data_IF_973286396051
#
_entry.id   IF_973286396051
#
_cell.length_a   1.000
_cell.length_b   1.000
_cell.length_c   1.000
_cell.angle_alpha   90.00
_cell.angle_beta   90.00
_cell.angle_gamma   90.00
#
_symmetry.space_group_name_H-M   'P 1'
#
loop_
_entity.id
_entity.type
_entity.pdbx_description
1 polymer ?
#
# COMPACT_ATOMS: atom_id res chain seq x y z
N UNK A 1 4.71 21.01 3.36
CA UNK A 1 5.56 20.29 3.89
C UNK A 1 5.18 18.72 3.30
N UNK A 2 5.40 17.75 3.24
CA UNK A 2 4.77 16.27 3.27
C UNK A 2 5.82 15.51 3.90
N UNK A 3 5.58 14.29 3.41
CA UNK A 3 5.86 13.09 4.23
C UNK A 3 5.25 11.88 3.39
N UNK A 4 6.23 10.51 3.14
CA UNK A 4 5.57 9.73 2.46
C UNK A 4 6.14 8.15 3.19
N UNK A 5 5.91 7.41 3.85
CA UNK A 5 5.74 6.27 4.20
C UNK A 5 4.69 5.14 4.07
N UNK A 6 5.25 4.26 3.15
CA UNK A 6 4.07 3.04 2.47
C UNK A 6 3.81 2.22 3.62
N UNK A 7 4.18 1.80 4.54
CA UNK A 7 4.19 1.16 5.65
C UNK A 7 2.66 1.68 6.68
N UNK A 8 2.42 3.08 6.44
CA UNK A 8 1.17 3.28 7.06
C UNK A 8 -0.05 3.04 6.62
N UNK A 9 0.15 2.69 5.64
CA UNK A 9 -1.80 2.33 4.38
C UNK A 9 -2.31 0.95 5.49
N UNK A 10 -1.31 -0.01 5.85
CA UNK A 10 -1.57 -1.41 6.14
C UNK A 10 -1.21 -1.58 7.67
N UNK A 11 -0.67 -0.81 8.22
CA UNK A 11 -0.58 -0.15 9.76
C UNK A 11 -2.09 -0.10 10.86
N UNK A 12 -2.23 -1.13 11.68
CA UNK A 12 -2.99 -1.27 13.00
C UNK A 12 -3.52 0.03 13.24
N UNK A 13 -2.46 0.52 14.04
CA UNK A 13 -2.32 1.21 15.07
C UNK A 13 -2.36 3.00 14.15
N UNK A 14 -1.95 3.47 12.88
CA UNK A 14 -1.17 4.39 12.19
C UNK A 14 -2.58 4.81 12.29
N UNK A 15 -3.13 4.80 11.52
CA UNK A 15 -4.74 6.18 11.71
C UNK A 15 -4.82 6.99 12.45
N UNK A 16 -4.66 6.28 14.08
CA UNK A 16 -5.44 6.81 15.26
C UNK A 16 -4.24 7.80 15.28
N UNK A 17 -3.47 7.42 15.39
CA UNK A 17 -2.14 8.10 15.75
C UNK A 17 -1.23 9.40 14.85
N UNK A 18 -1.76 8.80 13.70
CA UNK A 18 -1.39 10.29 12.39
C UNK A 18 -2.93 11.60 12.78
N UNK A 19 -4.21 10.56 13.46
CA UNK A 19 -4.92 11.66 13.54
C UNK A 19 -5.24 12.76 14.74
N UNK A 20 -4.51 12.07 15.81
CA UNK A 20 -4.39 12.34 17.24
C UNK A 20 -3.11 13.45 16.88
N UNK A 21 -2.01 13.54 16.11
CA UNK A 21 -1.14 14.30 15.81
C UNK A 21 -1.68 15.24 14.71
N UNK A 22 -2.41 15.07 13.53
CA UNK A 22 -2.34 16.07 12.54
C UNK A 22 -3.66 15.38 12.25
N UNK A 23 -4.90 15.89 12.73
CA UNK A 23 -5.78 15.43 12.72
C UNK A 23 -6.87 16.10 11.24
N UNK A 24 -5.78 17.17 10.33
CA UNK A 24 -6.13 17.76 9.59
C UNK A 24 -5.63 17.75 8.32
N UNK A 25 -4.66 16.81 8.40
CA UNK A 25 -4.05 16.46 7.14
C UNK A 25 -4.43 15.63 5.78
N UNK A 26 -3.94 16.74 4.88
CA UNK A 26 -4.48 15.51 3.91
C UNK A 26 -3.66 14.17 3.61
N UNK A 27 -4.62 13.11 3.11
CA UNK A 27 -3.68 11.57 3.14
C UNK A 27 -3.91 11.43 1.58
N UNK A 28 -2.96 11.23 0.88
CA UNK A 28 -3.06 10.57 -0.34
C UNK A 28 -2.20 8.96 -0.44
N UNK A 29 -3.16 7.82 -0.99
CA UNK A 29 -2.50 7.10 -1.26
C UNK A 29 -2.88 6.43 -3.12
N UNK A 30 -1.71 5.58 -3.07
CA UNK A 30 -1.24 4.96 -4.49
C UNK A 30 -1.47 4.04 -4.64
N UNK A 31 -3.06 3.24 -5.63
CA UNK A 31 -3.26 2.29 -5.62
C UNK A 31 -3.10 1.21 -7.12
N UNK A 32 -2.54 0.19 -7.05
CA UNK A 32 -2.58 -0.55 -8.55
C UNK A 32 -3.30 -1.95 -8.27
N UNK A 33 -3.31 -2.56 -9.23
CA UNK A 33 -3.68 -4.18 -9.29
C UNK A 33 -3.44 -4.77 -7.58
N UNK A 34 -3.70 -5.54 -7.02
CA UNK A 34 -3.29 -5.79 -5.91
C UNK A 34 -2.18 -6.99 -6.32
N UNK A 35 -2.17 -8.16 -7.48
CA UNK A 35 -1.86 -8.95 -8.21
C UNK A 35 -0.38 -8.61 -8.37
N UNK A 36 -0.90 -7.36 -9.05
CA UNK A 36 1.02 -6.65 -9.63
C UNK A 36 1.48 -6.20 -8.05
N UNK A 37 0.55 -5.48 -7.23
CA UNK A 37 1.35 -4.81 -6.12
C UNK A 37 2.20 -6.50 -5.55
N UNK A 38 1.51 -7.17 -5.11
CA UNK A 38 1.85 -8.26 -4.64
C UNK A 38 3.03 -8.85 -5.47
N UNK A 39 3.24 -8.88 -6.75
CA UNK A 39 4.53 -9.50 -7.37
C UNK A 39 5.44 -8.80 -7.24
N UNK A 40 5.25 -7.24 -7.46
CA UNK A 40 6.25 -6.16 -6.79
C UNK A 40 7.14 -6.57 -5.72
N UNK A 41 5.70 -6.50 -4.53
CA UNK A 41 6.68 -6.95 -3.43
C UNK A 41 7.56 -8.22 -3.35
N UNK A 42 7.18 -9.30 -3.70
CA UNK A 42 7.98 -10.67 -4.01
C UNK A 42 9.35 -10.59 -4.71
N UNK A 43 9.49 -9.64 -5.88
CA UNK A 43 10.77 -9.22 -6.65
C UNK A 43 11.54 -8.06 -5.84
N UNK A 44 11.19 -7.35 -4.99
CA UNK A 44 11.54 -6.33 -4.41
C UNK A 44 12.46 -7.28 -2.88
N UNK A 45 11.88 -8.35 -2.96
CA UNK A 45 12.39 -9.09 -1.59
C UNK A 45 13.48 -9.84 -2.39
N UNK A 46 13.25 -10.25 -3.87
CA UNK A 46 14.38 -11.06 -4.18
C UNK A 46 15.83 -10.26 -4.49
N UNK A 47 15.39 -8.61 -4.90
CA UNK A 47 16.28 -8.06 -5.02
C UNK A 47 16.97 -7.54 -3.78
N UNK A 48 16.47 -8.14 -2.56
CA UNK A 48 17.32 -8.33 -1.15
C UNK A 48 17.62 -9.42 -0.93
N UNK A 49 17.76 -10.23 -1.70
CA UNK A 49 18.42 -12.02 -1.45
C UNK A 49 17.82 -12.39 -0.40
N UNK A 50 16.17 -12.56 -0.33
CA UNK A 50 15.54 -12.78 0.62
C UNK A 50 15.25 -14.65 0.16
N UNK A 51 16.08 -15.31 1.57
CA UNK A 51 16.36 -17.11 1.07
C UNK A 51 14.96 -17.49 0.18
N UNK A 52 14.14 -16.93 1.32
CA UNK A 52 12.50 -17.40 0.67
C UNK A 52 12.20 -17.04 -0.41
N UNK A 53 11.75 -16.05 -1.40
CA UNK A 53 11.66 -15.50 -2.15
C UNK A 53 12.79 -15.95 -3.40
N UNK A 54 14.14 -16.36 -2.84
CA UNK A 54 14.86 -17.05 -4.15
C UNK A 54 14.65 -18.44 -4.39
N UNK A 55 14.49 -18.98 -3.15
CA UNK A 55 14.04 -20.20 -3.08
C UNK A 55 12.78 -20.73 -3.49
N UNK A 56 11.45 -19.84 -3.57
CA UNK A 56 10.06 -20.13 -4.01
C UNK A 56 9.61 -19.74 -5.24
N UNK A 57 9.04 -20.01 -5.73
CA UNK A 57 8.57 -19.21 -6.95
C UNK A 57 7.27 -18.22 -6.54
N UNK A 58 7.16 -17.56 -7.38
CA UNK A 58 5.55 -16.32 -6.78
C UNK A 58 4.48 -16.99 -6.58
N UNK A 59 4.35 -18.20 -7.36
CA UNK A 59 3.18 -18.58 -7.53
C UNK A 59 3.20 -19.61 -6.18
N UNK A 60 4.41 -20.25 -5.70
CA UNK A 60 4.25 -21.29 -4.32
C UNK A 60 3.91 -20.33 -2.90
N UNK A 61 5.15 -19.20 -3.14
CA UNK A 61 4.52 -18.11 -1.98
C UNK A 61 2.95 -17.70 -1.72
N UNK A 62 2.42 -17.33 -3.01
CA UNK A 62 0.60 -16.89 -2.92
C UNK A 62 0.33 -17.84 -2.93
N UNK A 63 0.25 -19.35 -2.94
CA UNK A 63 -0.38 -20.46 -2.90
C UNK A 63 -0.34 -21.46 -1.36
N UNK A 64 0.77 -20.96 -0.93
CA UNK A 64 1.42 -21.66 0.49
C UNK A 64 0.10 -21.50 1.37
N UNK A 65 0.01 -22.88 1.89
CA UNK A 65 -1.02 -23.22 2.87
C UNK A 65 -0.77 -22.45 4.07
N UNK A 66 -1.85 -22.93 5.39
CA UNK A 66 -1.75 -22.29 6.57
C UNK A 66 -0.52 -23.09 7.25
N UNK A 67 -0.22 -24.75 6.89
CA UNK A 67 0.45 -25.17 7.33
C UNK A 67 2.05 -25.43 6.83
N UNK A 68 2.03 -24.45 6.03
CA UNK A 68 3.70 -23.99 5.52
C UNK A 68 4.81 -23.84 6.12
N UNK A 69 6.02 -23.59 6.09
CA UNK A 69 6.84 -23.20 7.11
C UNK A 69 6.41 -21.93 7.32
N UNK A 70 7.45 -21.42 8.68
CA UNK A 70 6.40 -19.88 9.19
C UNK A 70 7.16 -18.91 8.16
N UNK A 71 8.74 -18.90 7.67
CA UNK A 71 9.07 -18.00 6.78
C UNK A 71 8.02 -17.66 5.53
N UNK A 72 7.68 -19.14 4.80
CA UNK A 72 7.43 -18.72 3.70
C UNK A 72 5.61 -18.30 3.87
N UNK A 73 5.01 -18.44 5.19
CA UNK A 73 3.69 -17.36 5.36
C UNK A 73 3.78 -16.30 5.76
N UNK A 74 4.94 -16.09 5.85
CA UNK A 74 5.26 -14.76 6.48
C UNK A 74 5.54 -13.78 5.04
N UNK A 75 6.11 -14.41 4.44
CA UNK A 75 6.25 -13.89 2.87
C UNK A 75 5.10 -13.15 1.87
N UNK A 76 4.46 -14.85 2.02
CA UNK A 76 3.07 -14.76 1.39
C UNK A 76 1.96 -13.66 2.21
N UNK A 77 1.96 -13.47 3.21
CA UNK A 77 1.24 -12.81 4.11
C UNK A 77 1.53 -10.91 3.72
N UNK A 78 3.31 -11.07 3.60
CA UNK A 78 3.56 -9.71 2.79
C UNK A 78 3.36 -9.35 1.94
N UNK A 79 2.79 -10.34 0.76
CA UNK A 79 2.48 -10.50 -0.43
C UNK A 79 1.03 -9.68 -0.86
N UNK A 80 0.30 -10.85 0.00
CA UNK A 80 -1.28 -10.33 -0.11
C UNK A 80 -2.02 -9.48 0.77
N UNK A 81 -1.56 -9.65 2.46
CA UNK A 81 -2.26 -8.91 3.16
C UNK A 81 -2.77 -7.12 2.75
N UNK A 82 -1.39 -6.64 2.12
CA UNK A 82 -1.35 -5.17 2.42
C UNK A 82 -1.91 -4.46 0.73
N UNK A 83 -2.47 -5.80 0.39
CA UNK A 83 -3.39 -5.33 -0.95
C UNK A 83 -5.33 -5.51 -0.33
N UNK A 84 -5.05 -5.63 0.68
CA UNK A 84 -6.85 -5.70 0.92
C UNK A 84 -7.00 -4.42 0.98
N UNK A 85 -7.20 -3.75 -0.28
CA UNK A 85 -6.85 -2.11 0.08
C UNK A 85 -8.52 -1.65 0.71
N UNK A 86 -9.77 -2.32 0.29
CA UNK A 86 -10.82 -1.56 1.29
C UNK A 86 -11.04 -1.31 2.43
N UNK A 87 -10.10 -3.27 3.54
CA UNK A 87 -10.52 -2.93 4.85
C UNK A 87 -9.74 -2.43 5.11
N UNK A 88 -8.00 -1.60 4.66
CA UNK A 88 -7.14 -0.84 4.78
C UNK A 88 -7.93 1.14 4.85
N UNK A 89 -8.30 0.90 3.70
CA UNK A 89 -9.07 2.52 3.31
C UNK A 89 -10.32 2.17 4.87
N UNK A 90 -11.19 1.52 4.61
CA UNK A 90 -12.06 1.68 5.94
C UNK A 90 -11.77 1.67 7.23
N UNK A 91 -10.61 1.72 7.63
CA UNK A 91 -9.59 1.92 8.62
C UNK A 91 -8.88 3.23 8.68
N UNK A 92 -8.97 3.93 7.56
CA UNK A 92 -8.33 5.19 7.92
C UNK A 92 -9.70 6.31 7.39
N UNK A 93 -10.71 5.54 7.41
CA UNK A 93 -12.10 6.63 7.50
C UNK A 93 -12.40 6.20 8.89
N UNK A 94 -12.60 5.97 9.65
CA UNK A 94 -13.31 6.05 10.76
C UNK A 94 -12.24 7.43 11.55
N UNK A 95 -11.56 7.46 10.69
CA UNK A 95 -10.10 8.97 11.46
C UNK A 95 -10.53 10.13 10.48
N UNK A 96 -10.53 10.03 9.32
CA UNK A 96 -10.21 11.09 8.61
C UNK A 96 -11.44 11.00 7.50
N UNK A 97 -11.89 11.78 7.42
CA UNK A 97 -13.52 11.92 5.98
C UNK A 97 -12.91 11.57 4.44
N UNK A 98 -13.93 11.49 3.85
CA UNK A 98 -13.60 11.11 2.64
C UNK A 98 -12.81 12.09 1.94
N UNK A 99 -13.12 13.50 2.35
CA UNK A 99 -12.74 14.76 1.65
C UNK A 99 -10.86 14.73 1.86
N UNK A 100 -10.71 14.41 3.11
CA UNK A 100 -9.00 14.58 3.46
C UNK A 100 -8.23 13.05 2.73
N UNK A 101 -8.72 12.27 2.02
CA UNK A 101 -8.37 11.15 1.19
C UNK A 101 -8.27 11.32 -0.17
N UNK A 102 -7.34 10.97 -0.98
CA UNK A 102 -7.48 11.31 -2.38
C UNK A 102 -6.59 9.74 -2.90
N UNK A 103 -7.55 9.32 -3.58
CA UNK A 103 -7.33 8.27 -4.25
C UNK A 103 -6.34 8.11 -5.57
N UNK A 104 -4.87 7.66 -5.79
CA UNK A 104 -4.36 7.95 -6.94
C UNK A 104 -4.72 6.30 -7.53
N UNK A 105 -4.68 6.41 -8.88
CA UNK A 105 -4.81 5.73 -10.16
C UNK A 105 -3.25 5.20 -10.47
N UNK A 106 -2.92 4.16 -9.48
CA UNK A 106 -0.68 4.28 -10.19
C UNK A 106 -0.68 3.93 -11.36
N UNK A 107 -1.47 2.96 -11.85
CA UNK A 107 -1.43 3.01 -13.44
C UNK A 107 -1.66 4.25 -14.61
N UNK A 108 -2.80 4.92 -13.72
CA UNK A 108 -2.66 6.21 -14.51
C UNK A 108 -1.52 7.24 -13.74
N UNK A 109 -0.67 6.97 -13.12
CA UNK A 109 0.12 8.05 -12.26
C UNK A 109 1.49 7.35 -13.36
N UNK A 110 1.66 6.39 -13.83
CA UNK A 110 2.34 5.46 -14.32
C UNK A 110 2.19 6.78 -16.23
N UNK A 111 1.09 6.14 -16.55
CA UNK A 111 0.56 6.37 -18.13
C UNK A 111 0.67 7.46 -18.64
N UNK A 112 0.47 8.94 -17.77
CA UNK A 112 -0.26 10.32 -18.08
C UNK A 112 0.27 11.23 -16.48
N UNK A 113 1.39 10.95 -16.05
CA UNK A 113 1.96 11.62 -14.75
C UNK A 113 1.08 13.55 -14.91
N UNK A 114 0.98 13.70 -15.50
CA UNK A 114 1.14 15.24 -15.45
C UNK A 114 -0.60 15.34 -15.15
N UNK A 115 -1.40 14.84 -16.04
CA UNK A 115 -2.97 14.60 -15.01
C UNK A 115 -3.16 14.46 -13.80
N UNK A 116 -2.46 13.51 -13.26
CA UNK A 116 -2.78 12.84 -12.15
C UNK A 116 -1.97 13.71 -11.39
N UNK A 117 -0.80 14.82 -11.28
CA UNK A 117 -0.10 15.79 -10.59
C UNK A 117 -0.80 16.83 -10.74
N UNK A 118 -2.21 17.05 -11.81
CA UNK A 118 -3.18 18.34 -11.79
C UNK A 118 -3.71 17.75 -10.75
N UNK A 119 -4.75 17.00 -10.95
CA UNK A 119 -5.49 16.73 -9.54
C UNK A 119 -5.03 16.75 -8.52
N UNK A 120 -3.64 16.08 -8.45
CA UNK A 120 -3.60 15.63 -7.06
C UNK A 120 -2.88 17.23 -6.40
N UNK A 121 -2.61 18.23 -7.46
CA UNK A 121 -2.55 19.93 -6.96
C UNK A 121 -3.87 20.44 -6.46
N UNK A 122 -4.75 20.20 -7.22
CA UNK A 122 -5.93 20.50 -7.13
C UNK A 122 -6.75 20.32 -5.71
N UNK A 123 -6.54 19.33 -5.62
CA UNK A 123 -7.01 18.28 -3.93
C UNK A 123 -6.23 19.13 -3.10
N UNK A 124 -5.04 19.42 -3.33
CA UNK A 124 -3.69 19.96 -2.06
C UNK A 124 -4.50 21.35 -1.89
N UNK A 125 -5.30 22.03 -3.06
CA UNK A 125 -5.33 23.47 -2.92
C UNK A 125 -4.23 24.29 -2.91
N UNK A 126 -3.25 24.04 -4.25
CA UNK A 126 -1.96 24.45 -4.30
C UNK A 126 -2.30 25.28 -5.70
N UNK A 127 -3.21 25.08 -6.38
CA UNK A 127 -3.52 26.28 -7.85
C UNK A 127 -5.15 26.57 -7.77
#
# INVERSE_FOLDING_TARGET
>A
LFEKSATYFDGELVPKRAHALLPHAKLVTILISPAKRAYSWYQHMRAHMDPIALNYSFYEVISASDTAPKPLRDLRNRCLNPGRYAQHLERWLLYYPPQQLHIIDGEQLRSNPIEVMDQLQKFLKIT
#
